data_IF_903437110811
#
_entry.id   IF_903437110811
#
_cell.length_a   1.000
_cell.length_b   1.000
_cell.length_c   1.000
_cell.angle_alpha   90.00
_cell.angle_beta   90.00
_cell.angle_gamma   90.00
#
_symmetry.space_group_name_H-M   'P 1'
#
loop_
_entity.id
_entity.type
_entity.pdbx_description
1 polymer ?
#
# COMPACT_ATOMS: atom_id res chain seq x y z
N UNK A 1 -6.45 -7.40 -3.98
CA UNK A 1 -7.89 -6.84 -3.89
C UNK A 1 -8.12 -7.42 -4.74
N UNK A 2 -9.46 -8.66 -4.54
CA UNK A 2 -10.00 -9.69 -5.62
C UNK A 2 -11.46 -8.90 -6.57
N UNK A 3 -11.17 -9.08 -6.93
CA UNK A 3 -12.41 -9.16 -8.15
C UNK A 3 -13.55 -10.03 -8.66
N UNK A 4 -14.93 -10.06 -8.61
CA UNK A 4 -16.39 -10.62 -8.96
C UNK A 4 -17.27 -10.49 -9.37
N UNK A 5 -17.66 -11.24 -10.91
CA UNK A 5 -18.92 -11.08 -11.21
C UNK A 5 -20.15 -11.02 -10.60
N UNK A 6 -21.15 -10.41 -10.61
CA UNK A 6 -21.78 -9.92 -10.06
C UNK A 6 -23.24 -10.19 -11.31
N UNK A 7 -24.26 -10.84 -10.74
CA UNK A 7 -25.32 -10.62 -11.54
C UNK A 7 -26.50 -9.61 -11.44
N UNK A 8 -26.70 -8.81 -12.30
CA UNK A 8 -27.76 -8.16 -11.92
C UNK A 8 -29.00 -8.39 -11.99
N UNK A 9 -29.37 -9.62 -12.36
CA UNK A 9 -30.80 -10.15 -12.41
C UNK A 9 -30.07 -11.70 -11.79
N UNK A 10 -30.08 -12.25 -10.55
CA UNK A 10 -29.28 -13.30 -10.17
C UNK A 10 -29.71 -14.77 -10.94
N UNK A 11 -28.50 -15.28 -10.79
CA UNK A 11 -28.59 -16.54 -11.95
C UNK A 11 -29.39 -17.80 -11.10
N UNK A 12 -29.61 -17.97 -10.11
CA UNK A 12 -30.38 -19.21 -9.13
C UNK A 12 -31.48 -18.63 -8.54
N UNK A 13 -32.48 -19.61 -8.91
CA UNK A 13 -33.58 -19.65 -7.59
C UNK A 13 -33.58 -19.17 -6.58
N UNK A 14 -33.85 -18.26 -5.64
CA UNK A 14 -33.75 -17.39 -4.24
C UNK A 14 -32.08 -16.98 -4.43
N UNK A 15 -31.67 -16.46 -5.38
CA UNK A 15 -31.22 -15.54 -5.35
C UNK A 15 -31.68 -14.11 -5.35
N UNK A 16 -31.01 -12.73 -4.90
CA UNK A 16 -31.04 -11.45 -5.23
C UNK A 16 -31.38 -11.29 -6.68
N UNK A 17 -33.18 -10.49 -6.46
CA UNK A 17 -33.33 -10.46 -8.06
C UNK A 17 -33.37 -11.37 -9.11
N UNK A 18 -33.75 -12.47 -8.80
CA UNK A 18 -34.18 -13.34 -9.33
C UNK A 18 -35.40 -13.13 -10.85
N UNK A 19 -35.45 -13.48 -11.75
CA UNK A 19 -36.17 -13.29 -12.47
C UNK A 19 -36.60 -14.88 -13.46
N UNK A 20 -37.66 -15.60 -13.17
CA UNK A 20 -38.51 -16.28 -13.63
C UNK A 20 -38.54 -16.54 -14.90
N UNK A 21 -38.78 -15.89 -15.35
CA UNK A 21 -39.21 -15.38 -16.93
C UNK A 21 -37.70 -15.20 -17.61
N UNK A 22 -36.63 -15.39 -17.39
CA UNK A 22 -35.55 -15.21 -17.74
C UNK A 22 -34.71 -16.69 -18.23
N UNK A 23 -34.28 -16.86 -20.04
CA UNK A 23 -33.40 -18.05 -20.09
C UNK A 23 -32.31 -17.98 -19.49
N UNK A 24 -31.51 -19.30 -19.29
CA UNK A 24 -29.95 -19.28 -18.83
C UNK A 24 -29.08 -18.53 -19.74
N UNK A 25 -29.50 -18.88 -20.70
CA UNK A 25 -28.63 -17.93 -22.10
C UNK A 25 -28.59 -16.21 -21.43
N UNK A 26 -29.90 -15.50 -21.14
CA UNK A 26 -29.75 -14.27 -20.69
C UNK A 26 -29.25 -14.27 -19.09
N UNK A 27 -29.35 -15.07 -18.42
CA UNK A 27 -28.78 -14.96 -17.45
C UNK A 27 -27.11 -14.58 -17.19
N UNK A 28 -26.58 -15.71 -18.21
CA UNK A 28 -25.25 -15.49 -18.47
C UNK A 28 -25.03 -14.77 -19.32
N UNK A 29 -25.77 -13.71 -20.51
CA UNK A 29 -25.00 -12.88 -20.85
C UNK A 29 -24.32 -11.57 -20.58
N UNK A 30 -23.95 -10.89 -20.90
CA UNK A 30 -22.55 -9.79 -20.72
C UNK A 30 -23.70 -8.22 -19.86
N UNK A 31 -25.13 -7.96 -20.67
CA UNK A 31 -25.45 -7.40 -20.08
C UNK A 31 -26.32 -7.57 -19.04
N UNK A 32 -26.25 -8.91 -18.37
CA UNK A 32 -26.55 -9.00 -17.20
C UNK A 32 -25.86 -9.12 -16.39
N UNK A 33 -24.25 -9.49 -16.37
CA UNK A 33 -23.12 -9.37 -15.35
C UNK A 33 -22.28 -8.02 -15.31
N UNK A 34 -22.02 -7.93 -14.40
CA UNK A 34 -20.95 -6.62 -13.94
C UNK A 34 -19.97 -7.23 -13.09
N UNK A 35 -18.51 -6.21 -13.12
CA UNK A 35 -17.54 -6.73 -12.84
C UNK A 35 -17.39 -5.50 -11.26
N UNK A 36 -17.44 -6.41 -9.77
CA UNK A 36 -16.91 -5.71 -8.98
C UNK A 36 -16.34 -6.17 -8.05
N UNK A 37 -15.67 -5.35 -6.90
CA UNK A 37 -14.72 -5.71 -5.94
C UNK A 37 -15.55 -6.35 -5.06
N UNK A 38 -14.69 -7.88 -4.13
CA UNK A 38 -15.75 -8.62 -3.16
C UNK A 38 -16.58 -8.34 -2.44
N UNK A 39 -15.97 -6.91 -1.69
CA UNK A 39 -16.91 -6.22 -0.73
C UNK A 39 -18.32 -5.99 -1.10
N UNK A 40 -18.35 -5.09 -2.43
CA UNK A 40 -19.45 -4.73 -2.93
C UNK A 40 -20.14 -5.82 -3.54
N UNK A 41 -19.21 -6.65 -4.03
CA UNK A 41 -20.30 -7.81 -4.58
C UNK A 41 -21.37 -8.68 -3.67
N UNK A 42 -20.31 -9.27 -2.08
CA UNK A 42 -21.09 -9.29 -1.34
C UNK A 42 -22.18 -8.25 -0.60
N UNK A 43 -22.32 -6.84 -0.52
CA UNK A 43 -23.24 -6.09 -0.48
C UNK A 43 -24.43 -6.25 -0.48
N UNK A 44 -24.29 -6.16 -2.60
CA UNK A 44 -25.43 -6.38 -3.12
C UNK A 44 -26.33 -7.49 -3.29
N UNK A 45 -25.37 -8.68 -3.02
CA UNK A 45 -25.75 -10.14 -2.97
C UNK A 45 -26.27 -10.83 -1.45
N UNK A 46 -26.08 -9.89 -0.50
CA UNK A 46 -26.01 -10.26 0.86
C UNK A 46 -27.56 -9.85 1.35
N UNK A 47 -27.81 -9.82 2.50
CA UNK A 47 -29.22 -9.58 3.61
C UNK A 47 -29.85 -8.79 3.10
N UNK A 48 -28.68 -7.25 2.19
CA UNK A 48 -29.57 -5.99 1.94
C UNK A 48 -29.67 -6.10 0.56
N UNK A 49 -29.86 -6.90 -0.59
CA UNK A 49 -29.71 -7.12 -1.68
C UNK A 49 -30.99 -6.40 -1.94
N UNK A 50 -31.78 -6.63 -1.48
CA UNK A 50 -33.25 -5.73 -1.68
C UNK A 50 -33.23 -4.31 -1.72
N UNK A 51 -32.51 -3.63 -0.93
CA UNK A 51 -31.42 -2.06 -0.84
C UNK A 51 -31.41 -1.68 -2.55
N UNK A 52 -31.22 -2.76 -3.51
CA UNK A 52 -30.28 -2.52 -4.50
C UNK A 52 -31.19 -3.25 -5.79
N UNK A 53 -32.28 -2.23 -6.59
CA UNK A 53 -33.03 -2.86 -7.43
C UNK A 53 -32.18 -3.10 -8.61
N UNK A 54 -32.52 -3.76 -9.86
CA UNK A 54 -32.41 -3.56 -10.83
C UNK A 54 -31.64 -2.77 -12.00
N UNK A 55 -32.58 -1.70 -11.80
CA UNK A 55 -32.72 -0.40 -12.37
C UNK A 55 -31.78 0.37 -11.91
N UNK A 56 -31.53 0.16 -10.53
CA UNK A 56 -29.64 0.99 -10.01
C UNK A 56 -28.38 0.22 -10.70
N UNK A 57 -28.34 -0.76 -10.33
CA UNK A 57 -27.59 -2.21 -11.19
C UNK A 57 -27.38 -1.84 -12.51
N UNK A 58 -28.25 -1.39 -13.54
CA UNK A 58 -27.97 -1.21 -14.87
C UNK A 58 -27.51 0.37 -15.05
N UNK A 59 -27.94 1.51 -13.98
CA UNK A 59 -28.06 2.42 -14.08
C UNK A 59 -26.38 2.40 -13.36
N UNK A 60 -25.11 2.03 -13.16
CA UNK A 60 -24.23 1.51 -12.48
C UNK A 60 -23.26 1.17 -13.34
N UNK A 61 -23.92 -0.04 -14.26
CA UNK A 61 -23.26 -0.58 -15.17
C UNK A 61 -23.07 0.08 -16.53
N UNK A 62 -24.28 1.02 -16.69
CA UNK A 62 -24.17 1.81 -17.94
C UNK A 62 -23.08 3.33 -17.95
N UNK A 63 -22.91 3.63 -16.47
CA UNK A 63 -22.05 4.88 -15.82
C UNK A 63 -20.83 4.53 -16.14
N UNK A 64 -20.69 3.20 -15.83
CA UNK A 64 -18.95 2.68 -15.31
C UNK A 64 -18.68 2.12 -17.12
N UNK A 65 -19.94 1.78 -17.93
CA UNK A 65 -19.50 1.05 -19.60
C UNK A 65 -18.99 2.17 -20.52
N UNK A 66 -19.89 3.41 -20.09
CA UNK A 66 -19.87 4.81 -20.61
C UNK A 66 -18.28 5.30 -20.40
N UNK A 67 -17.98 5.34 -19.41
CA UNK A 67 -16.45 5.84 -18.84
C UNK A 67 -15.52 5.32 -20.05
N UNK A 68 -15.46 3.50 -20.43
CA UNK A 68 -14.67 3.27 -20.48
C UNK A 68 -14.62 2.93 -22.23
N UNK A 69 -15.56 2.89 -22.61
CA UNK A 69 -15.86 3.31 -24.39
C UNK A 69 -16.33 1.60 -24.82
N UNK A 70 -17.08 1.35 -25.53
CA UNK A 70 -18.01 -0.34 -26.33
C UNK A 70 -16.64 -0.67 -27.03
N UNK A 71 -15.88 -2.02 -26.23
CA UNK A 71 -15.47 -2.74 -27.53
C UNK A 71 -16.53 -3.55 -28.12
N UNK A 72 -16.26 -3.30 -29.95
CA UNK A 72 -17.15 -4.40 -30.20
C UNK A 72 -17.05 -5.65 -30.51
N UNK A 73 -18.38 -6.50 -29.92
CA UNK A 73 -17.87 -7.80 -29.94
C UNK A 73 -16.89 -8.40 -31.00
N UNK A 74 -16.14 -9.37 -30.54
CA UNK A 74 -14.91 -9.67 -31.50
C UNK A 74 -13.59 -8.60 -31.45
N UNK A 75 -13.49 -8.19 -31.13
CA UNK A 75 -12.56 -6.48 -31.53
C UNK A 75 -11.27 -7.14 -30.31
N UNK A 76 -11.59 -8.45 -29.95
CA UNK A 76 -9.91 -8.96 -29.17
C UNK A 76 -9.06 -9.68 -30.07
N UNK A 77 -7.99 -9.26 -31.19
CA UNK A 77 -7.67 -10.08 -31.99
C UNK A 77 -5.58 -10.10 -31.34
N UNK A 78 -5.29 -11.12 -31.20
CA UNK A 78 -3.56 -10.55 -30.23
C UNK A 78 -2.57 -9.65 -31.14
N UNK A 79 -3.32 -9.06 -32.11
CA UNK A 79 -2.80 -8.01 -32.78
C UNK A 79 -2.99 -6.78 -32.16
N UNK A 80 -4.11 -6.77 -31.45
CA UNK A 80 -5.08 -5.23 -31.03
C UNK A 80 -5.06 -5.35 -29.30
N UNK A 81 -4.24 -6.45 -28.73
CA UNK A 81 -4.62 -6.55 -27.63
C UNK A 81 -3.50 -5.61 -26.74
N UNK A 82 -2.71 -5.48 -27.12
CA UNK A 82 -1.47 -4.57 -26.63
C UNK A 82 -2.25 -3.05 -26.86
N UNK A 83 -2.38 -2.64 -27.75
CA UNK A 83 -2.80 -1.51 -27.77
C UNK A 83 -3.94 -1.27 -27.18
N UNK A 84 -4.90 -2.57 -27.04
CA UNK A 84 -6.05 -2.48 -25.99
C UNK A 84 -5.79 -2.54 -24.74
N UNK A 85 -4.56 -2.63 -24.16
CA UNK A 85 -4.42 -2.74 -22.68
C UNK A 85 -3.57 -1.65 -22.48
N UNK A 86 -2.58 -0.93 -23.63
CA UNK A 86 -2.35 0.54 -23.49
C UNK A 86 -3.41 1.85 -23.32
N UNK A 87 -4.55 1.36 -23.85
CA UNK A 87 -5.77 2.14 -24.02
C UNK A 87 -6.29 1.84 -22.73
N UNK A 88 -6.56 0.51 -22.09
CA UNK A 88 -7.27 0.94 -20.80
C UNK A 88 -6.63 1.11 -19.86
N UNK A 89 -5.13 0.85 -19.66
CA UNK A 89 -4.16 1.73 -18.51
C UNK A 89 -4.13 3.05 -18.20
N UNK A 90 -4.54 3.76 -19.63
CA UNK A 90 -3.96 5.17 -20.20
C UNK A 90 -6.10 5.65 -19.05
N UNK A 91 -6.49 4.59 -19.61
CA UNK A 91 -8.16 5.36 -19.14
C UNK A 91 -8.49 4.80 -17.77
N UNK A 92 -7.65 3.79 -16.80
CA UNK A 92 -7.83 3.89 -15.73
C UNK A 92 -6.80 5.32 -14.92
N UNK A 93 -7.69 6.43 -14.91
CA UNK A 93 -6.66 8.04 -14.54
C UNK A 93 -5.86 7.56 -13.36
N UNK A 94 -4.63 8.55 -14.18
CA UNK A 94 -3.72 8.48 -13.43
C UNK A 94 -3.72 8.61 -12.05
N UNK A 95 -3.63 7.38 -11.47
CA UNK A 95 -3.37 7.61 -10.20
C UNK A 95 -2.21 6.82 -9.31
N UNK A 96 -2.08 8.07 -8.20
CA UNK A 96 -0.76 8.40 -7.06
C UNK A 96 -0.67 7.00 -6.38
N UNK A 97 0.11 6.15 -6.18
CA UNK A 97 -0.07 5.45 -5.68
C UNK A 97 1.91 4.66 -5.28
N UNK A 98 2.36 4.82 -3.90
CA UNK A 98 3.33 4.70 -3.58
C UNK A 98 3.42 3.22 -2.24
N UNK A 99 4.14 1.95 -2.97
CA UNK A 99 4.64 1.62 -1.64
C UNK A 99 6.19 2.09 -0.57
N UNK A 100 5.54 1.99 0.51
CA UNK A 100 6.43 2.36 1.35
C UNK A 100 7.08 1.22 2.88
N UNK A 101 8.33 0.86 2.55
CA UNK A 101 8.37 -0.10 3.17
C UNK A 101 9.86 0.63 4.27
N UNK A 102 9.63 -0.85 5.04
CA UNK A 102 10.87 -0.34 6.46
C UNK A 102 11.56 -1.36 6.53
N UNK A 103 12.99 -1.08 6.81
CA UNK A 103 13.93 -2.10 6.76
C UNK A 103 15.22 -1.64 7.44
N UNK A 104 15.90 -3.18 8.62
CA UNK A 104 17.14 -2.83 9.05
C UNK A 104 18.59 -2.40 7.77
N UNK A 105 19.22 -1.72 8.66
CA UNK A 105 20.71 -1.73 7.69
C UNK A 105 22.01 -1.84 8.03
N UNK A 106 22.92 -2.25 8.26
CA UNK A 106 24.08 -2.38 8.22
C UNK A 106 25.38 -2.11 7.27
N UNK A 107 25.53 -0.73 7.67
CA UNK A 107 26.67 0.51 7.02
C UNK A 107 28.04 -0.23 6.83
N UNK A 108 28.59 -1.29 5.91
CA UNK A 108 29.23 -1.41 5.78
C UNK A 108 30.53 -1.12 4.77
N UNK A 109 31.66 -0.90 4.57
CA UNK A 109 32.80 0.49 4.11
C UNK A 109 32.68 -0.78 2.34
N UNK A 110 31.91 0.47 2.18
CA UNK A 110 31.62 0.34 0.39
C UNK A 110 30.16 -0.78 0.24
N UNK A 111 29.47 -0.61 1.31
CA UNK A 111 28.25 -1.29 0.77
C UNK A 111 27.07 -1.17 1.68
N UNK A 112 25.67 -1.23 1.28
CA UNK A 112 24.59 -1.23 2.70
C UNK A 112 23.88 -2.12 2.58
N UNK A 113 23.90 -2.88 3.34
CA UNK A 113 23.76 -4.52 3.33
C UNK A 113 22.43 -3.89 4.25
N UNK A 114 21.11 -4.53 3.61
CA UNK A 114 19.66 -4.29 3.89
C UNK A 114 19.26 -5.48 4.30
N UNK A 115 17.84 -5.32 5.12
CA UNK A 115 17.40 -6.81 5.42
C UNK A 115 15.95 -6.25 6.34
N UNK A 116 14.82 -7.32 6.69
CA UNK A 116 13.55 -7.23 7.46
C UNK A 116 14.31 -7.06 9.00
N UNK A 117 13.53 -6.29 9.43
CA UNK A 117 14.20 -6.24 10.85
C UNK A 117 13.79 -7.40 11.91
N UNK A 118 13.00 -8.55 11.71
CA UNK A 118 13.54 -9.36 12.31
C UNK A 118 14.46 -10.65 12.06
N UNK A 119 14.94 -10.07 10.91
CA UNK A 119 16.48 -11.56 9.91
C UNK A 119 18.00 -10.42 11.01
N UNK A 120 17.41 -9.16 11.31
CA UNK A 120 18.65 -8.26 11.95
C UNK A 120 19.89 -9.16 12.93
N UNK A 121 18.82 -10.27 14.09
CA UNK A 121 19.20 -10.74 15.50
C UNK A 121 19.98 -11.73 14.95
N UNK A 122 19.45 -12.73 13.66
CA UNK A 122 19.95 -14.15 12.70
C UNK A 122 21.34 -13.32 12.22
N UNK A 123 21.24 -12.04 11.73
CA UNK A 123 22.59 -11.73 11.33
C UNK A 123 24.00 -11.60 11.99
N UNK A 124 23.42 -10.99 13.28
CA UNK A 124 24.43 -10.64 14.33
C UNK A 124 24.78 -11.32 15.04
N UNK A 125 24.18 -12.00 15.13
CA UNK A 125 24.39 -13.34 15.68
C UNK A 125 25.82 -14.41 15.17
N UNK A 126 25.20 -14.66 14.19
CA UNK A 126 25.93 -15.27 12.69
C UNK A 126 27.41 -14.93 12.60
N UNK A 127 27.57 -13.11 12.84
CA UNK A 127 28.54 -12.51 12.60
C UNK A 127 29.28 -11.74 13.13
N UNK A 128 29.65 -11.84 14.58
CA UNK A 128 29.98 -11.04 15.90
C UNK A 128 30.91 -9.83 15.11
N UNK A 129 31.50 -10.18 14.12
CA UNK A 129 31.92 -8.69 13.92
C UNK A 129 30.85 -7.67 12.62
N UNK A 130 29.97 -7.97 12.33
CA UNK A 130 29.27 -6.99 11.98
C UNK A 130 28.85 -5.85 13.26
N UNK A 131 28.67 -6.60 14.21
CA UNK A 131 28.03 -5.63 15.59
C UNK A 131 28.79 -4.25 15.33
N UNK A 132 29.89 -4.43 15.20
CA UNK A 132 30.70 -2.86 15.15
C UNK A 132 30.48 -2.42 14.17
N UNK A 133 29.86 -2.09 13.09
CA UNK A 133 29.24 -1.77 12.07
C UNK A 133 28.26 -0.41 12.33
N UNK A 134 28.00 0.62 11.83
CA UNK A 134 26.88 1.81 11.85
C UNK A 134 25.76 0.86 11.57
N UNK A 135 24.38 1.10 12.41
CA UNK A 135 23.24 0.63 12.16
C UNK A 135 22.26 1.55 11.80
N UNK A 136 20.83 1.35 11.15
CA UNK A 136 19.94 2.28 11.41
C UNK A 136 18.81 1.56 10.08
N UNK A 137 18.28 2.63 9.81
CA UNK A 137 17.19 2.28 8.80
C UNK A 137 16.69 2.75 7.72
N UNK A 138 16.21 2.27 6.60
CA UNK A 138 16.21 2.61 4.90
C UNK A 138 15.03 2.58 5.22
N UNK A 139 14.19 3.88 4.54
CA UNK A 139 12.82 4.19 3.92
C UNK A 139 13.21 3.56 2.62
N UNK A 140 12.32 2.90 1.91
CA UNK A 140 12.30 2.73 0.21
C UNK A 140 11.00 2.85 -0.03
N UNK A 141 11.03 4.08 -0.97
CA UNK A 141 9.56 4.55 -1.23
C UNK A 141 9.55 4.14 -2.73
N UNK A 142 8.37 3.47 -3.97
CA UNK A 142 8.44 3.05 -5.01
C UNK A 142 7.53 3.17 -5.25
N UNK A 143 7.23 4.26 -6.72
CA UNK A 143 6.31 4.62 -7.28
C UNK A 143 5.73 3.48 -8.07
N UNK A 144 4.84 3.03 -7.46
CA UNK A 144 3.98 1.61 -7.91
C UNK A 144 2.82 2.03 -8.53
N UNK A 145 2.18 3.34 -8.58
CA UNK A 145 1.02 3.97 -9.77
C UNK A 145 1.19 4.30 -11.03
N UNK A 146 0.62 5.12 -11.80
CA UNK A 146 0.93 5.41 -13.08
C UNK A 146 1.22 6.47 -13.59
N UNK A 147 0.60 7.21 -12.52
CA UNK A 147 1.43 8.70 -12.30
C UNK A 147 2.63 9.47 -11.43
N UNK A 148 3.11 10.12 -12.29
CA UNK A 148 4.37 10.71 -11.32
C UNK A 148 4.13 11.02 -10.33
N UNK A 149 4.68 10.98 -9.20
CA UNK A 149 4.89 11.66 -7.94
C UNK A 149 5.83 12.31 -6.91
N UNK A 150 5.68 13.84 -6.72
CA UNK A 150 6.95 14.13 -5.78
C UNK A 150 6.75 13.65 -4.16
N UNK A 151 7.83 13.39 -4.05
CA UNK A 151 7.90 12.86 -2.48
C UNK A 151 8.01 14.24 -1.88
N UNK A 152 7.61 15.18 -1.14
CA UNK A 152 7.46 16.15 -0.05
C UNK A 152 8.20 15.79 1.33
N UNK A 153 7.86 14.91 2.16
CA UNK A 153 8.11 14.77 3.35
C UNK A 153 8.51 13.34 3.91
N UNK A 154 9.54 12.92 4.33
CA UNK A 154 9.76 11.31 4.69
C UNK A 154 9.59 11.36 6.38
N UNK A 155 8.93 11.14 7.47
CA UNK A 155 8.87 11.14 8.58
C UNK A 155 8.90 9.56 9.28
N UNK A 156 9.64 9.22 10.37
CA UNK A 156 9.53 8.17 11.45
C UNK A 156 8.70 8.35 12.36
N UNK A 157 7.98 7.65 12.62
CA UNK A 157 6.85 7.81 13.51
C UNK A 157 7.40 6.63 14.87
N UNK A 158 7.25 6.62 15.94
CA UNK A 158 7.14 6.49 16.98
C UNK A 158 5.92 6.20 17.78
N UNK A 159 5.22 4.76 17.68
CA UNK A 159 3.86 4.45 18.55
C UNK A 159 4.41 4.47 20.18
N UNK A 160 3.45 4.97 20.92
CA UNK A 160 3.28 5.08 22.32
C UNK A 160 2.16 4.27 22.22
N UNK A 161 2.64 3.56 23.72
CA UNK A 161 1.61 2.70 24.65
C UNK A 161 1.89 0.57 24.27
N UNK A 162 1.18 0.29 24.49
CA UNK A 162 1.22 -1.39 24.81
C UNK A 162 0.63 -2.29 23.58
N UNK A 163 0.03 -1.38 22.60
CA UNK A 163 -0.44 -2.06 21.47
C UNK A 163 -0.92 -1.29 20.24
N UNK A 164 -0.63 -1.24 18.93
CA UNK A 164 -0.36 -0.54 17.74
C UNK A 164 -1.89 -0.34 17.36
N UNK A 165 -2.98 -0.88 18.19
CA UNK A 165 -4.20 -0.93 17.79
C UNK A 165 -5.47 0.20 18.75
N UNK A 166 -4.55 0.20 20.05
CA UNK A 166 -5.22 1.55 20.13
C UNK A 166 -4.94 2.85 20.40
N UNK A 167 -5.85 3.95 20.34
CA UNK A 167 -5.11 5.41 20.00
C UNK A 167 -3.26 5.51 20.97
N UNK A 168 -3.07 5.07 20.26
CA UNK A 168 -1.61 5.63 20.68
C UNK A 168 -0.75 6.80 20.25
N UNK A 169 -0.40 7.57 20.85
CA UNK A 169 0.08 9.18 20.78
C UNK A 169 2.00 8.71 20.01
N UNK A 170 1.09 9.03 18.94
CA UNK A 170 2.49 9.15 17.92
C UNK A 170 4.02 10.57 17.91
N UNK A 171 4.94 9.77 18.39
CA UNK A 171 6.24 10.90 18.09
C UNK A 171 6.85 10.53 16.76
N UNK A 172 7.12 11.97 16.43
CA UNK A 172 8.21 12.18 14.91
C UNK A 172 8.87 13.09 15.30
N UNK A 173 10.28 12.54 14.47
CA UNK A 173 11.24 13.75 14.27
C UNK A 173 10.85 14.80 13.27
N UNK A 174 9.69 14.96 12.50
CA UNK A 174 9.64 15.79 11.67
C UNK A 174 10.51 15.79 10.25
N UNK A 175 10.69 15.07 9.97
CA UNK A 175 11.47 15.19 8.83
C UNK A 175 12.98 14.87 8.88
N UNK A 176 13.34 14.89 10.36
CA UNK A 176 15.21 14.72 10.27
C UNK A 176 15.65 13.56 9.34
N UNK A 177 17.00 14.36 8.93
CA UNK A 177 17.80 13.81 7.97
C UNK A 177 18.97 13.89 8.19
N UNK A 178 19.21 12.81 8.31
CA UNK A 178 20.80 12.51 9.26
C UNK A 178 21.75 12.56 8.19
N UNK A 179 21.48 12.85 6.88
CA UNK A 179 22.28 12.91 5.62
C UNK A 179 22.23 13.97 4.79
N UNK A 180 21.49 15.12 5.19
CA UNK A 180 21.60 16.20 4.64
C UNK A 180 21.64 16.41 3.04
N UNK A 181 23.49 15.83 2.54
CA UNK A 181 24.23 16.40 1.32
C UNK A 181 23.80 15.40 0.80
N UNK A 182 23.10 14.01 0.72
CA UNK A 182 22.98 12.87 0.16
C UNK A 182 21.15 13.02 -0.30
N UNK A 183 20.51 13.44 0.89
CA UNK A 183 19.57 12.92 0.74
C UNK A 183 18.38 14.17 0.52
N UNK A 184 17.70 14.62 -0.21
CA UNK A 184 17.03 15.88 -0.63
C UNK A 184 15.65 15.28 -0.99
N UNK A 185 14.97 16.33 -0.32
CA UNK A 185 13.46 16.41 -0.69
C UNK A 185 12.99 17.94 -1.12
N UNK A 186 12.01 18.47 -2.01
CA UNK A 186 11.59 17.33 -2.28
C UNK A 186 11.95 16.66 -3.46
N UNK A 187 11.05 15.13 -3.75
CA UNK A 187 12.02 14.49 -5.39
C UNK A 187 11.12 13.78 -5.97
N UNK A 188 11.09 13.66 -7.43
CA UNK A 188 10.21 13.03 -8.06
C UNK A 188 10.38 11.76 -8.46
N UNK A 189 9.80 10.59 -8.54
CA UNK A 189 9.74 9.64 -8.72
C UNK A 189 8.45 9.22 -10.08
N UNK A 190 9.08 8.81 -10.70
CA UNK A 190 8.72 8.53 -12.56
C UNK A 190 7.90 7.29 -11.66
N UNK A 191 7.03 6.91 -12.79
CA UNK A 191 6.17 5.22 -12.72
C UNK A 191 7.57 4.44 -12.73
N UNK A 192 7.76 3.49 -11.80
CA UNK A 192 8.55 2.16 -11.95
C UNK A 192 9.77 2.59 -10.66
N UNK A 193 10.10 4.31 -10.61
CA UNK A 193 11.02 4.96 -10.01
C UNK A 193 10.88 4.90 -8.08
N UNK A 194 12.38 4.30 -7.74
CA UNK A 194 12.10 4.30 -6.52
C UNK A 194 13.10 4.92 -5.23
N UNK A 195 12.85 5.52 -4.60
CA UNK A 195 14.34 6.31 -3.95
C UNK A 195 14.78 5.80 -2.50
N UNK A 196 16.00 5.64 -1.85
CA UNK A 196 15.99 5.30 -0.24
C UNK A 196 16.19 6.62 0.43
N UNK A 197 15.97 6.24 1.85
CA UNK A 197 16.08 7.31 2.75
C UNK A 197 16.61 6.96 3.98
N UNK A 198 18.00 7.05 4.28
CA UNK A 198 18.61 6.85 4.92
C UNK A 198 18.58 7.22 6.93
N UNK A 199 17.52 6.99 7.82
CA UNK A 199 18.28 7.14 8.84
C UNK A 199 19.17 6.73 9.98
N UNK A 200 19.96 7.00 10.64
CA UNK A 200 21.03 6.63 11.51
C UNK A 200 19.88 6.05 12.85
N UNK A 201 20.94 4.52 13.27
CA UNK A 201 20.26 3.99 14.44
C UNK A 201 20.31 5.22 15.85
N UNK A 202 21.29 6.00 15.62
CA UNK A 202 21.76 6.72 16.80
C UNK A 202 20.40 7.74 17.20
N UNK A 203 20.01 8.11 15.71
CA UNK A 203 18.35 8.98 15.62
C UNK A 203 17.11 8.28 16.74
N UNK A 204 17.50 7.29 16.24
CA UNK A 204 16.27 6.67 16.93
C UNK A 204 16.30 6.16 18.61
N UNK A 205 17.93 6.16 18.74
CA UNK A 205 18.54 6.06 20.18
C UNK A 205 18.16 7.06 21.21
N UNK A 206 18.06 8.32 20.16
CA UNK A 206 17.75 9.56 21.05
C UNK A 206 16.13 10.26 21.12
N UNK A 207 15.85 9.18 20.16
CA UNK A 207 13.88 9.40 20.59
C UNK A 207 13.90 8.27 21.66
N UNK A 208 14.45 7.25 21.83
CA UNK A 208 14.32 6.11 22.54
C UNK A 208 14.55 6.78 24.10
N UNK A 209 15.90 6.96 24.38
CA UNK A 209 16.19 8.04 25.27
C UNK A 209 15.30 8.99 26.38
N UNK A 210 14.42 9.58 25.31
CA UNK A 210 13.55 10.76 25.65
C UNK A 210 12.09 9.89 26.15
N UNK A 211 11.47 9.08 25.57
CA UNK A 211 10.42 8.26 26.13
C UNK A 211 11.29 7.42 27.50
N UNK A 212 11.98 6.84 27.44
CA UNK A 212 12.37 5.90 28.33
C UNK A 212 12.61 6.86 29.76
N UNK A 213 13.30 8.53 29.61
CA UNK A 213 13.34 9.09 30.46
C UNK A 213 11.91 9.87 30.96
N UNK A 214 10.60 9.60 30.19
CA UNK A 214 9.03 9.88 30.74
C UNK A 214 8.34 9.01 31.28
N UNK A 215 9.43 7.70 31.58
CA UNK A 215 8.50 6.25 32.00
C UNK A 215 7.56 5.93 30.38
N UNK A 216 8.33 6.07 29.44
CA UNK A 216 6.95 5.87 28.26
C UNK A 216 7.85 4.86 27.80
N UNK A 217 6.83 3.58 27.06
CA UNK A 217 7.70 2.55 26.08
C UNK A 217 7.08 2.90 25.02
N UNK A 218 8.04 2.71 23.49
CA UNK A 218 7.05 2.47 22.41
C UNK A 218 6.72 1.14 22.07
N UNK A 219 5.68 0.74 21.64
CA UNK A 219 4.98 -0.51 20.98
C UNK A 219 5.59 -1.02 19.27
N UNK A 220 5.95 0.26 18.36
CA UNK A 220 6.44 0.02 17.36
C UNK A 220 6.98 1.51 16.17
N UNK A 221 7.50 1.20 15.70
CA UNK A 221 8.01 2.19 14.26
C UNK A 221 7.57 2.32 13.00
N UNK A 222 7.19 3.01 12.54
CA UNK A 222 6.64 3.01 11.33
C UNK A 222 7.25 4.42 10.56
N UNK A 223 7.07 4.21 8.92
CA UNK A 223 7.61 5.14 8.06
C UNK A 223 6.39 5.97 7.17
N UNK A 224 5.81 7.32 7.51
CA UNK A 224 4.78 8.36 6.52
C UNK A 224 5.74 8.72 5.67
N UNK A 225 5.51 8.41 4.00
CA UNK A 225 5.86 9.74 3.18
C UNK A 225 4.81 10.26 2.96
N UNK A 226 4.83 11.96 2.71
CA UNK A 226 3.98 12.84 2.20
C UNK A 226 4.04 13.12 0.95
N UNK A 227 3.23 13.25 0.27
CA UNK A 227 3.32 13.62 -1.23
C UNK A 227 3.16 15.27 -1.50
N UNK A 228 3.66 15.42 -2.23
CA UNK A 228 3.47 17.19 -2.77
C UNK A 228 2.21 17.45 -3.05
N UNK A 229 1.22 16.58 -3.76
CA UNK A 229 -0.41 16.73 -3.76
C UNK A 229 -0.93 16.64 -2.22
N UNK A 230 -0.26 16.40 -1.41
CA UNK A 230 -0.68 16.42 0.70
C UNK A 230 -0.94 14.94 0.75
N UNK A 231 -1.56 13.66 -0.08
CA UNK A 231 -1.34 12.61 0.52
C UNK A 231 -0.25 12.18 1.04
N UNK A 232 -0.61 10.65 1.89
CA UNK A 232 0.00 10.18 2.71
C UNK A 232 0.35 8.80 2.64
N UNK A 233 1.22 8.48 2.72
CA UNK A 233 1.21 7.08 2.53
C UNK A 233 2.26 6.37 3.73
N UNK A 234 1.74 5.08 4.32
CA UNK A 234 2.27 4.29 5.49
C UNK A 234 3.31 3.49 5.35
N UNK A 235 4.39 2.90 5.95
CA UNK A 235 4.81 1.80 5.87
C UNK A 235 4.13 0.52 6.96
N UNK A 236 4.24 -0.91 6.66
CA UNK A 236 3.81 -1.81 7.90
C UNK A 236 4.35 -0.91 8.96
N UNK A 237 3.77 -1.37 10.25
CA UNK A 237 4.45 -0.70 11.42
C UNK A 237 5.26 -2.06 12.12
N UNK A 238 6.54 -2.15 12.12
CA UNK A 238 7.96 -3.14 12.88
C UNK A 238 7.56 -3.03 14.34
N UNK A 239 7.24 -4.53 15.04
CA UNK A 239 7.33 -4.19 16.32
C UNK A 239 8.25 -3.29 17.26
N UNK A 240 8.50 -3.03 17.82
CA UNK A 240 9.81 -2.59 18.97
C UNK A 240 11.04 -3.40 19.19
N UNK A 241 10.18 -4.54 19.88
CA UNK A 241 11.26 -5.06 20.43
C UNK A 241 11.85 -5.93 18.72
N UNK A 242 11.97 -6.11 18.02
CA UNK A 242 12.50 -6.31 16.48
C UNK A 242 13.43 -4.70 16.12
N UNK A 243 12.84 -3.34 16.25
CA UNK A 243 13.49 -2.29 16.22
C UNK A 243 15.16 -2.21 16.67
N UNK A 244 14.57 -2.00 18.45
CA UNK A 244 15.48 -2.20 19.37
C UNK A 244 17.05 -3.06 19.02
N UNK A 245 16.70 -3.59 18.18
CA UNK A 245 18.15 -4.52 17.68
C UNK A 245 19.26 -3.87 17.03
N UNK A 246 18.32 -2.79 16.76
CA UNK A 246 19.18 -1.82 15.85
C UNK A 246 20.00 -0.92 16.95
N UNK A 247 19.56 -0.63 17.99
CA UNK A 247 19.48 0.22 19.30
C UNK A 247 20.98 -0.53 20.10
N UNK A 248 20.73 -1.41 20.32
CA UNK A 248 22.08 -2.73 20.78
C UNK A 248 23.46 -2.64 20.74
N UNK A 249 23.93 -1.59 21.70
CA UNK A 249 25.25 -1.31 21.71
C UNK A 249 25.98 -2.99 22.46
N UNK A 250 26.81 -3.58 21.86
CA UNK A 250 27.40 -4.86 22.22
C UNK A 250 28.62 -4.00 22.72
#
# INVERSE_FOLDING_TARGET
MAVQIAHIKGANEGSARYDPTMTDAERAAFSNLMLMCTTHHKLIDGPKGGDYPVELLQGWKADHELGVGALPDGAITADNFEQLLDSFVSRLAPFREIAVDLEASLWIPGNTARMPFRDLATVLAGNPHLKTFERGVVTTVRNTGTADVTVADISLLHVLGESAEAAAAEVTLMGRNDYLHFQKLPHRLSNGDSMDWLTKSATIAEVEAAAVAQGKQYSALYARVRLASGEQFKSPPIPWPEVAIILAHD
#
